data_IF_511986750929
#
_entry.id   IF_511986750929
#
_cell.length_a   1.000
_cell.length_b   1.000
_cell.length_c   1.000
_cell.angle_alpha   90.00
_cell.angle_beta   90.00
_cell.angle_gamma   90.00
#
_symmetry.space_group_name_H-M   'P 1'
#
loop_
_entity.id
_entity.type
_entity.pdbx_description
1 polymer ?
#
# COMPACT_ATOMS: atom_id res chain seq x y z
N UNK A 1 0.32 71.89 38.72
CA UNK A 1 0.92 71.33 37.87
C UNK A 1 -0.08 69.65 38.00
N UNK A 2 -1.03 69.91 37.10
CA UNK A 2 -1.50 68.33 36.56
C UNK A 2 -0.44 66.78 36.12
N UNK A 3 0.18 65.95 36.68
CA UNK A 3 0.81 65.08 36.41
C UNK A 3 -1.12 63.94 35.96
N UNK A 4 -0.18 63.97 34.25
CA UNK A 4 -1.31 62.89 33.25
C UNK A 4 -0.47 61.87 33.48
N UNK A 5 -0.52 60.77 34.29
CA UNK A 5 -0.29 59.18 33.74
C UNK A 5 -1.40 58.53 32.83
N UNK A 6 0.03 58.75 31.68
CA UNK A 6 -0.26 57.87 30.52
C UNK A 6 -0.04 56.05 31.09
N UNK A 7 -1.64 55.26 30.62
CA UNK A 7 -1.61 53.85 31.30
C UNK A 7 -1.40 53.39 29.46
N UNK A 8 -0.45 52.57 29.31
CA UNK A 8 -0.03 51.67 28.07
C UNK A 8 -0.82 50.79 28.13
N UNK A 9 -2.06 50.00 27.67
CA UNK A 9 -2.70 49.24 27.65
C UNK A 9 -2.29 48.04 26.59
N UNK A 10 -1.54 47.39 26.80
CA UNK A 10 -0.73 46.54 25.82
C UNK A 10 -1.67 45.24 26.03
N UNK A 11 -2.79 45.25 24.73
CA UNK A 11 -3.39 44.14 24.54
C UNK A 11 -2.56 42.99 23.65
N UNK A 12 -2.46 42.09 24.39
CA UNK A 12 -1.84 40.78 24.43
C UNK A 12 -2.58 40.07 22.82
N UNK A 13 -3.20 40.44 21.84
CA UNK A 13 -3.80 39.55 21.65
C UNK A 13 -3.04 38.06 21.23
N UNK A 14 -3.30 36.92 21.63
CA UNK A 14 -2.55 35.69 21.52
C UNK A 14 -3.80 34.67 19.95
N UNK A 15 -2.85 35.01 19.20
CA UNK A 15 -3.64 34.28 18.16
C UNK A 15 -2.92 32.80 18.60
N UNK A 16 -3.96 32.43 19.09
CA UNK A 16 -4.15 30.70 18.93
C UNK A 16 -4.00 30.47 17.44
N UNK A 17 -2.57 29.97 17.17
CA UNK A 17 -2.60 29.40 15.98
C UNK A 17 -3.31 27.85 16.25
N UNK A 18 -4.42 27.46 15.86
CA UNK A 18 -5.25 26.21 15.93
C UNK A 18 -4.67 25.83 14.36
N UNK A 19 -3.34 25.21 15.42
CA UNK A 19 -2.57 24.13 14.16
C UNK A 19 -3.41 22.65 13.99
N UNK A 20 -4.05 22.80 13.16
CA UNK A 20 -4.86 21.41 12.64
C UNK A 20 -4.18 20.09 13.03
N UNK A 21 -3.92 19.65 14.05
CA UNK A 21 -3.08 18.43 14.27
C UNK A 21 -3.90 17.35 13.06
N UNK A 22 -3.04 17.29 12.26
CA UNK A 22 -3.37 16.30 11.04
C UNK A 22 -2.70 15.28 11.45
N UNK A 23 -4.06 14.39 12.05
CA UNK A 23 -3.82 13.47 12.36
C UNK A 23 -3.71 11.85 11.66
N UNK A 24 -3.39 11.17 11.67
CA UNK A 24 -2.94 9.88 10.36
C UNK A 24 -3.70 8.84 11.05
N UNK A 25 -4.93 8.83 10.50
CA UNK A 25 -6.43 7.46 10.76
C UNK A 25 -5.09 6.42 11.15
N UNK A 26 -5.21 5.34 12.03
CA UNK A 26 -5.05 4.45 12.76
C UNK A 26 -5.84 3.60 13.56
N UNK A 27 -6.12 2.79 13.19
CA UNK A 27 -6.56 1.91 14.39
C UNK A 27 -5.80 0.47 14.60
N UNK A 28 -5.86 -0.28 16.19
CA UNK A 28 -5.26 -1.66 16.31
C UNK A 28 -6.18 -2.54 16.93
N UNK A 29 -6.33 -3.92 16.33
CA UNK A 29 -7.09 -4.72 16.98
C UNK A 29 -6.75 -5.93 17.51
N UNK A 30 -6.41 -6.46 18.44
CA UNK A 30 -6.20 -7.77 19.52
C UNK A 30 -5.49 -7.10 20.74
N UNK A 31 -4.45 -7.67 21.58
CA UNK A 31 -3.29 -6.99 22.67
C UNK A 31 -2.95 -6.84 22.38
N UNK A 32 -2.26 -5.80 22.85
CA UNK A 32 -1.01 -5.04 22.58
C UNK A 32 0.71 -5.59 22.70
N UNK A 33 -0.17 -6.56 24.12
CA UNK A 33 1.10 -7.69 24.09
C UNK A 33 1.21 -8.85 23.19
N UNK A 34 0.70 -8.74 22.35
CA UNK A 34 0.64 -9.93 21.03
C UNK A 34 1.75 -9.39 20.33
N UNK A 35 2.21 -10.38 19.22
CA UNK A 35 3.56 -9.48 18.18
C UNK A 35 2.71 -8.84 17.47
N UNK A 36 3.22 -7.67 17.10
CA UNK A 36 2.55 -6.89 16.42
C UNK A 36 2.63 -6.95 14.44
N UNK A 37 1.42 -6.75 14.01
CA UNK A 37 1.39 -6.74 12.67
C UNK A 37 0.97 -5.04 12.22
N UNK A 38 2.09 -4.86 11.01
CA UNK A 38 1.51 -3.27 10.58
C UNK A 38 0.43 -3.60 9.40
N UNK A 39 0.14 -3.42 8.69
CA UNK A 39 -0.40 -3.43 7.24
C UNK A 39 -0.17 -2.11 6.55
N UNK A 40 0.45 -1.81 5.77
CA UNK A 40 0.92 -1.08 4.53
C UNK A 40 -0.07 -1.39 3.52
N UNK A 41 -1.11 -0.16 3.29
CA UNK A 41 -2.26 -0.21 1.80
C UNK A 41 -1.39 -0.19 0.35
N UNK A 42 -2.20 -0.42 -0.55
CA UNK A 42 -1.82 -0.29 -1.90
C UNK A 42 -2.08 1.05 -2.24
N UNK A 43 -1.51 1.79 -3.05
CA UNK A 43 -2.16 3.35 -3.63
C UNK A 43 -0.90 3.78 -5.19
N UNK A 44 -0.76 5.14 -5.26
CA UNK A 44 -1.07 6.26 -4.29
C UNK A 44 -2.60 6.33 -4.93
N UNK A 45 -3.35 7.11 -3.56
CA UNK A 45 -4.55 6.64 -3.66
C UNK A 45 -5.58 5.99 -2.84
N UNK A 46 -4.95 5.18 -2.05
CA UNK A 46 -5.59 3.78 -1.72
C UNK A 46 -5.72 3.93 -0.30
N UNK A 47 -6.42 3.55 0.58
CA UNK A 47 -7.10 3.26 2.08
C UNK A 47 -6.57 1.70 2.34
N UNK A 48 -6.76 1.46 3.61
CA UNK A 48 -6.45 0.62 4.62
C UNK A 48 -7.85 -0.21 4.87
N UNK A 49 -8.69 0.44 4.37
CA UNK A 49 -10.07 -0.11 4.36
C UNK A 49 -10.96 -1.30 4.02
N UNK A 50 -10.39 -2.05 2.92
CA UNK A 50 -10.53 -3.39 2.29
C UNK A 50 -10.23 -4.40 3.30
N UNK A 51 -8.82 -4.21 3.85
CA UNK A 51 -8.24 -5.06 4.94
C UNK A 51 -8.34 -4.82 6.13
N UNK A 52 -8.74 -3.66 6.56
CA UNK A 52 -9.21 -3.68 7.75
C UNK A 52 -10.71 -4.31 8.12
N UNK A 53 -11.68 -4.03 7.27
CA UNK A 53 -12.90 -4.94 7.53
C UNK A 53 -12.98 -6.24 7.23
N UNK A 54 -12.32 -6.79 6.18
CA UNK A 54 -12.19 -8.32 6.25
C UNK A 54 -11.10 -9.07 6.83
N UNK A 55 -10.06 -8.87 7.07
CA UNK A 55 -8.89 -9.55 7.30
C UNK A 55 -8.30 -9.13 8.64
N UNK A 56 -8.13 -7.87 9.37
CA UNK A 56 -7.73 -7.24 10.50
C UNK A 56 -8.05 -7.69 11.92
N UNK A 57 -9.07 -7.96 12.17
CA UNK A 57 -9.69 -8.38 13.03
C UNK A 57 -9.65 -9.98 13.22
N UNK A 58 -9.63 -11.21 12.35
CA UNK A 58 -9.29 -12.36 12.05
C UNK A 58 -7.70 -12.92 12.30
N UNK A 59 -6.65 -11.81 12.10
CA UNK A 59 -5.62 -12.15 12.48
C UNK A 59 -5.55 -11.64 14.21
N UNK A 60 -6.18 -10.57 14.74
CA UNK A 60 -6.31 -10.21 16.39
C UNK A 60 -6.55 -11.87 16.63
N UNK A 61 -7.57 -12.79 16.41
CA UNK A 61 -8.26 -13.71 16.77
C UNK A 61 -7.20 -14.59 16.87
N UNK A 62 -6.03 -14.41 15.73
CA UNK A 62 -4.84 -15.73 15.87
C UNK A 62 -3.96 -15.07 16.99
N UNK A 63 -4.04 -14.45 17.81
CA UNK A 63 -3.08 -14.01 18.55
C UNK A 63 -1.92 -12.26 18.56
N UNK A 64 -2.26 -12.14 17.31
CA UNK A 64 -1.71 -10.52 16.89
C UNK A 64 -2.08 -9.09 17.12
N UNK A 65 -1.28 -8.22 17.40
CA UNK A 65 -2.12 -7.47 17.33
C UNK A 65 -1.25 -6.35 16.33
N UNK A 66 -3.08 -6.34 15.40
CA UNK A 66 -2.85 -5.77 14.19
C UNK A 66 -3.49 -4.30 14.02
N UNK A 67 -2.00 -3.56 13.46
CA UNK A 67 -2.26 -2.02 13.11
C UNK A 67 -2.83 -1.82 11.93
N UNK A 68 -3.99 -1.17 11.86
CA UNK A 68 -3.71 -0.57 10.00
C UNK A 68 -3.65 0.89 10.29
N UNK A 69 -3.67 1.81 8.90
CA UNK A 69 -3.38 3.28 8.86
C UNK A 69 -3.36 3.17 7.64
N UNK A 70 -4.22 4.66 7.56
CA UNK A 70 -4.21 5.08 6.32
C UNK A 70 -3.13 5.77 6.04
N UNK A 71 -2.42 5.97 4.59
CA UNK A 71 -1.26 7.11 4.96
C UNK A 71 -1.78 8.37 4.85
N UNK A 72 -0.72 9.45 4.91
CA UNK A 72 -1.04 10.97 4.81
C UNK A 72 -1.38 11.41 3.36
N UNK A 73 -2.91 12.23 3.90
CA UNK A 73 -3.64 12.59 2.46
C UNK A 73 -4.39 11.65 1.62
N UNK A 74 -4.38 10.50 2.42
CA UNK A 74 -5.14 8.90 1.47
C UNK A 74 -6.34 8.52 2.59
N UNK A 75 -7.56 8.46 2.35
CA UNK A 75 -7.91 7.42 2.79
C UNK A 75 -9.07 8.54 4.11
N UNK A 76 -8.82 7.92 5.13
CA UNK A 76 -9.26 8.76 5.92
C UNK A 76 -7.89 9.28 6.93
N UNK A 77 -7.08 9.68 6.00
CA UNK A 77 -5.54 10.54 7.02
C UNK A 77 -5.58 11.98 6.10
N UNK A 78 -6.55 12.75 6.27
CA UNK A 78 -7.41 13.75 5.33
C UNK A 78 -5.87 14.75 5.84
N UNK A 79 -5.02 14.86 4.65
CA UNK A 79 -4.44 16.02 4.85
C UNK A 79 -3.95 16.74 3.59
N UNK A 80 -4.10 17.95 3.50
CA UNK A 80 -4.07 18.91 2.34
C UNK A 80 -2.34 19.75 2.05
N UNK A 81 -1.92 19.12 3.00
CA UNK A 81 -0.45 19.55 2.73
C UNK A 81 0.65 18.29 3.25
N UNK A 82 -0.02 17.19 2.98
CA UNK A 82 0.61 16.00 2.09
C UNK A 82 1.24 16.21 1.42
N UNK A 83 2.76 15.29 1.33
CA UNK A 83 3.88 15.89 -0.19
C UNK A 83 4.20 14.20 -0.74
N UNK A 84 3.29 13.19 -0.20
CA UNK A 84 3.04 11.70 -0.76
C UNK A 84 4.33 11.06 -1.17
N UNK A 85 5.18 12.32 -0.15
CA UNK A 85 6.65 10.83 -1.04
C UNK A 85 7.02 9.85 -0.20
N UNK A 86 7.94 8.94 -0.20
CA UNK A 86 8.33 7.89 0.43
C UNK A 86 8.86 8.30 1.88
N UNK A 87 9.36 9.59 2.15
CA UNK A 87 10.02 9.82 2.89
C UNK A 87 9.18 10.23 4.06
N UNK A 88 8.04 10.67 3.57
CA UNK A 88 6.73 11.42 4.32
C UNK A 88 6.37 9.81 4.68
N UNK A 89 5.88 9.12 4.16
CA UNK A 89 5.27 7.75 4.50
C UNK A 89 6.50 6.85 5.21
N UNK A 90 7.55 6.77 5.67
CA UNK A 90 8.11 6.45 6.46
C UNK A 90 8.67 7.39 7.27
N UNK A 91 8.58 8.17 7.75
CA UNK A 91 8.31 9.11 9.33
C UNK A 91 6.75 8.88 9.32
N UNK A 92 6.09 8.79 8.87
CA UNK A 92 4.35 8.32 9.41
C UNK A 92 4.68 7.16 10.28
N UNK A 93 5.02 6.03 9.34
CA UNK A 93 5.42 4.52 10.30
C UNK A 93 6.00 4.62 11.39
N UNK A 94 7.35 5.59 11.27
CA UNK A 94 7.75 5.56 12.62
C UNK A 94 7.04 6.42 13.69
N UNK A 95 6.49 7.05 13.62
CA UNK A 95 4.96 7.60 14.34
C UNK A 95 4.37 6.69 15.29
N UNK A 96 3.78 5.98 13.90
CA UNK A 96 2.67 4.98 14.82
C UNK A 96 3.60 3.82 15.41
N UNK A 97 4.77 3.40 15.45
CA UNK A 97 5.79 2.57 16.39
C UNK A 97 5.47 3.42 17.51
N UNK A 98 5.32 4.80 18.00
CA UNK A 98 5.39 5.53 19.19
C UNK A 98 4.51 5.57 19.50
N UNK A 99 3.45 5.46 18.33
CA UNK A 99 1.71 5.90 19.02
C UNK A 99 1.17 4.35 19.96
N UNK A 100 1.61 3.36 19.38
CA UNK A 100 1.02 2.28 19.69
C UNK A 100 2.10 1.80 20.50
N UNK A 101 3.51 2.33 21.11
CA UNK A 101 4.29 1.88 21.92
C UNK A 101 4.87 0.15 21.67
N UNK A 102 5.05 0.28 20.63
CA UNK A 102 5.77 -1.14 19.54
C UNK A 102 7.46 -0.57 19.24
N UNK A 103 8.27 -1.75 19.25
CA UNK A 103 9.54 -1.62 19.19
C UNK A 103 10.12 -2.08 18.09
N UNK A 104 9.20 -3.81 17.63
CA UNK A 104 9.23 -4.12 16.39
C UNK A 104 8.19 -4.75 16.03
N UNK A 105 7.53 -4.85 14.50
CA UNK A 105 6.19 -5.38 14.22
C UNK A 105 6.60 -6.28 12.86
N UNK A 106 5.98 -6.96 12.75
CA UNK A 106 5.59 -7.71 11.38
C UNK A 106 4.79 -6.87 10.40
N UNK A 107 5.21 -6.21 9.38
CA UNK A 107 5.02 -5.87 8.12
C UNK A 107 4.33 -6.51 6.96
N UNK A 108 2.76 -6.41 6.84
CA UNK A 108 2.62 -6.89 5.35
C UNK A 108 2.47 -5.26 4.45
N UNK A 109 2.88 -5.44 3.24
CA UNK A 109 2.99 -4.80 2.24
C UNK A 109 1.94 -4.90 1.37
N UNK A 110 1.54 -4.36 0.58
CA UNK A 110 -0.17 -4.74 -0.10
C UNK A 110 0.80 -3.77 -1.39
N UNK A 111 1.04 -4.38 -2.83
CA UNK A 111 1.04 -3.52 -3.72
C UNK A 111 1.85 -2.57 -3.89
N UNK A 112 1.54 -1.11 -4.12
CA UNK A 112 2.16 0.04 -3.62
C UNK A 112 3.22 0.02 -2.31
N UNK A 113 2.24 -0.45 -1.22
CA UNK A 113 2.79 -0.38 -0.07
C UNK A 113 3.89 -1.33 0.17
N UNK A 114 4.21 -1.84 -0.98
CA UNK A 114 5.62 -3.08 -0.96
C UNK A 114 6.69 -1.75 -1.14
N UNK A 115 6.46 -1.10 -2.21
CA UNK A 115 7.50 -0.01 -1.89
C UNK A 115 7.77 0.58 -0.74
N UNK A 116 7.19 0.84 -0.22
CA UNK A 116 7.01 2.00 1.18
C UNK A 116 7.52 0.87 2.37
N UNK A 117 7.13 -0.10 2.46
CA UNK A 117 7.51 -1.17 3.27
C UNK A 117 9.36 -1.05 3.20
N UNK A 118 9.44 -1.95 1.71
CA UNK A 118 10.72 -1.90 1.37
C UNK A 118 11.61 -0.78 2.30
N UNK A 119 11.34 0.10 1.38
CA UNK A 119 11.90 1.70 2.08
C UNK A 119 12.26 1.58 3.23
N UNK A 120 11.39 1.28 4.11
CA UNK A 120 11.08 1.68 5.93
C UNK A 120 12.17 1.15 6.34
N UNK A 121 11.61 -0.54 5.64
CA UNK A 121 12.38 -1.62 6.04
C UNK A 121 14.25 -1.54 6.21
N UNK A 122 14.46 -0.95 4.83
CA UNK A 122 16.45 -0.61 4.46
C UNK A 122 16.36 0.52 5.74
N UNK A 123 15.60 1.48 6.17
CA UNK A 123 15.89 2.75 6.84
C UNK A 123 16.02 2.15 8.33
N UNK A 124 14.99 1.36 8.91
CA UNK A 124 14.89 0.92 10.09
C UNK A 124 14.68 -0.96 10.20
N UNK A 125 16.13 -1.85 9.91
CA UNK A 125 15.95 -2.74 10.11
C UNK A 125 15.35 -3.40 11.27
N UNK A 126 16.23 -2.85 12.27
CA UNK A 126 16.01 -2.98 13.99
C UNK A 126 14.63 -2.93 14.26
N UNK A 127 13.78 -2.26 13.73
CA UNK A 127 11.79 -2.46 13.87
C UNK A 127 11.35 -3.15 13.20
N UNK A 128 11.61 -4.03 12.17
CA UNK A 128 10.84 -5.02 11.21
C UNK A 128 11.25 -6.72 11.86
N UNK A 129 10.70 -7.49 12.75
CA UNK A 129 10.68 -8.67 12.56
C UNK A 129 10.89 -9.44 11.38
N UNK A 130 9.91 -9.28 10.46
CA UNK A 130 9.91 -9.36 9.21
C UNK A 130 9.03 -8.87 8.34
N UNK A 131 9.09 -8.56 6.94
CA UNK A 131 8.68 -7.99 5.63
C UNK A 131 7.62 -8.96 4.57
N UNK A 132 6.43 -8.94 4.60
CA UNK A 132 5.55 -10.05 3.75
C UNK A 132 5.03 -9.25 2.95
N UNK A 133 5.55 -8.85 1.54
CA UNK A 133 5.07 -8.32 0.32
C UNK A 133 4.19 -9.36 -0.09
N UNK A 134 2.95 -8.92 -0.36
CA UNK A 134 1.10 -9.38 -0.59
C UNK A 134 1.17 -8.95 -1.81
N UNK A 135 0.96 -9.34 -3.25
CA UNK A 135 0.57 -8.36 -4.44
C UNK A 135 1.53 -7.52 -4.73
N UNK A 136 2.64 -7.33 -4.02
CA UNK A 136 3.33 -5.69 -3.76
C UNK A 136 4.52 -5.75 -4.93
N UNK A 137 4.04 -4.39 -5.02
CA UNK A 137 4.99 -3.65 -6.40
C UNK A 137 6.38 -3.87 -5.64
N UNK A 138 7.28 -4.09 -6.11
CA UNK A 138 8.75 -3.86 -6.45
C UNK A 138 9.62 -3.25 -7.77
N UNK A 139 8.83 -3.80 -8.47
CA UNK A 139 9.47 -2.65 -9.54
C UNK A 139 8.82 -2.11 -10.79
N UNK A 140 8.63 -0.92 -10.22
CA UNK A 140 7.80 -0.08 -11.12
C UNK A 140 7.34 -0.49 -12.84
N UNK A 141 8.40 -0.25 -13.30
CA UNK A 141 9.26 -0.15 -14.78
C UNK A 141 8.46 -1.76 -15.47
N UNK A 142 8.81 -2.43 -14.69
CA UNK A 142 8.92 -3.41 -15.14
C UNK A 142 7.15 -4.28 -15.17
N UNK A 143 6.50 -3.94 -14.19
CA UNK A 143 5.10 -4.14 -14.15
C UNK A 143 4.23 -3.04 -14.63
N UNK A 144 4.74 -2.11 -15.49
CA UNK A 144 3.85 -1.06 -16.41
C UNK A 144 4.25 -1.55 -17.61
N UNK A 145 5.87 -2.00 -17.86
CA UNK A 145 5.85 -2.58 -19.52
C UNK A 145 5.16 -4.01 -19.77
N UNK A 146 4.86 -4.91 -18.33
CA UNK A 146 4.05 -5.85 -18.51
C UNK A 146 2.98 -6.11 -18.83
N UNK A 147 2.48 -4.65 -18.27
CA UNK A 147 0.53 -4.58 -18.61
C UNK A 147 0.30 -3.83 -19.92
N UNK A 148 1.17 -3.07 -20.63
CA UNK A 148 0.99 -2.43 -21.92
C UNK A 148 1.14 -3.71 -22.75
N UNK A 149 2.40 -4.12 -22.84
CA UNK A 149 2.67 -5.45 -23.47
C UNK A 149 1.49 -6.65 -23.33
N UNK A 150 1.06 -7.26 -22.34
CA UNK A 150 -0.10 -8.17 -22.50
C UNK A 150 -1.31 -7.44 -22.69
N UNK A 151 -1.79 -6.32 -22.75
CA UNK A 151 -2.97 -5.65 -22.66
C UNK A 151 -2.56 -5.39 -24.56
N UNK A 152 -1.96 -4.97 -25.14
CA UNK A 152 -1.52 -4.88 -26.43
C UNK A 152 -1.96 -6.03 -27.05
N UNK A 153 -1.50 -7.52 -26.90
CA UNK A 153 -1.64 -8.45 -27.04
C UNK A 153 -3.16 -9.27 -27.45
N UNK A 154 -3.43 -8.83 -25.91
CA UNK A 154 -4.99 -8.81 -25.82
C UNK A 154 -6.07 -8.06 -27.10
N UNK A 155 -5.63 -6.93 -26.86
CA UNK A 155 -6.11 -5.86 -28.26
C UNK A 155 -6.30 -6.48 -29.39
N UNK A 156 -4.89 -6.81 -30.22
CA UNK A 156 -4.31 -7.55 -31.25
C UNK A 156 -5.35 -8.64 -31.46
N UNK A 157 -5.20 -9.43 -30.78
CA UNK A 157 -6.31 -10.84 -31.02
C UNK A 157 -7.72 -10.07 -31.27
N UNK A 158 -8.11 -9.08 -30.37
CA UNK A 158 -9.58 -8.64 -30.60
C UNK A 158 -10.04 -7.64 -31.42
N UNK A 159 -8.46 -7.23 -32.52
CA UNK A 159 -9.01 -6.77 -33.10
C UNK A 159 -9.11 -4.97 -33.34
N UNK A 160 -9.13 -4.79 -31.84
CA UNK A 160 -9.67 -3.66 -31.18
C UNK A 160 -8.71 -2.24 -31.35
N UNK A 161 -8.65 -2.06 -32.82
CA UNK A 161 -7.57 -0.81 -33.26
C UNK A 161 -7.65 0.40 -32.59
N UNK A 162 -9.01 0.97 -31.62
CA UNK A 162 -9.20 1.61 -30.95
C UNK A 162 -7.95 2.18 -29.90
N UNK A 163 -8.48 0.83 -29.24
CA UNK A 163 -7.30 0.55 -28.27
C UNK A 163 -5.56 0.36 -28.04
N UNK A 164 -5.55 -0.52 -29.57
CA UNK A 164 -4.22 -0.21 -29.81
C UNK A 164 -4.10 0.90 -30.10
N UNK A 165 -4.50 2.10 -30.75
CA UNK A 165 -4.22 3.04 -31.09
C UNK A 165 -3.75 4.35 -29.31
N UNK A 166 -4.49 3.91 -28.17
CA UNK A 166 -4.44 4.09 -27.61
C UNK A 166 -3.23 3.41 -26.59
N UNK A 167 -2.96 2.84 -26.78
CA UNK A 167 -1.51 1.60 -25.68
C UNK A 167 -0.50 2.41 -26.53
N UNK A 168 -0.23 2.83 -28.18
CA UNK A 168 0.66 3.52 -28.79
C UNK A 168 0.38 4.93 -28.07
N UNK A 169 -0.62 5.72 -27.58
CA UNK A 169 -0.19 7.20 -27.29
C UNK A 169 0.55 6.69 -25.95
N UNK A 170 0.26 5.75 -25.11
CA UNK A 170 0.84 5.55 -23.95
C UNK A 170 2.40 5.02 -23.51
N UNK A 171 2.75 4.54 -24.70
CA UNK A 171 3.69 3.95 -25.18
C UNK A 171 5.08 5.37 -24.94
N UNK A 172 3.83 6.59 -25.65
CA UNK A 172 4.72 7.72 -26.21
C UNK A 172 5.20 8.80 -24.60
N UNK A 173 4.82 8.46 -23.36
CA UNK A 173 4.81 9.36 -22.53
C UNK A 173 6.20 9.07 -21.67
N UNK A 174 6.51 10.19 -21.27
CA UNK A 174 7.51 9.99 -20.11
C UNK A 174 7.24 8.49 -18.93
N UNK A 175 8.14 8.09 -19.12
CA UNK A 175 8.06 6.52 -18.09
C UNK A 175 7.99 7.25 -16.79
N UNK A 176 8.16 8.16 -16.56
CA UNK A 176 8.31 8.79 -14.84
C UNK A 176 7.17 9.82 -14.40
N UNK A 177 6.41 9.76 -15.60
CA UNK A 177 4.81 11.06 -15.53
C UNK A 177 3.78 9.97 -14.48
N UNK A 178 3.20 10.68 -13.92
CA UNK A 178 1.92 10.92 -13.36
C UNK A 178 0.96 10.09 -14.40
N UNK A 179 0.57 10.58 -15.74
CA UNK A 179 -0.19 10.19 -16.18
C UNK A 179 0.20 8.64 -17.18
N UNK A 180 1.88 8.29 -17.55
CA UNK A 180 1.97 7.36 -17.73
C UNK A 180 1.49 6.25 -16.96
N UNK A 181 1.07 6.36 -15.50
CA UNK A 181 1.39 5.30 -14.48
C UNK A 181 -0.19 5.44 -14.63
N UNK A 182 -1.03 6.21 -14.64
CA UNK A 182 -1.79 6.68 -14.66
C UNK A 182 -3.17 5.58 -15.44
N UNK A 183 -2.33 6.43 -16.69
CA UNK A 183 -2.99 5.28 -17.82
C UNK A 183 -2.77 3.58 -18.17
N UNK A 184 -1.67 3.46 -17.66
CA UNK A 184 -1.14 2.25 -17.68
C UNK A 184 -2.19 1.49 -16.34
N UNK A 185 -1.99 1.63 -15.30
CA UNK A 185 -3.23 1.67 -14.29
C UNK A 185 -4.80 1.48 -15.00
N UNK A 186 -4.96 2.47 -15.77
CA UNK A 186 -6.41 2.53 -16.30
C UNK A 186 -7.26 1.17 -17.09
N UNK A 187 -5.72 0.59 -17.95
CA UNK A 187 -5.72 -0.23 -18.88
C UNK A 187 -5.71 -1.64 -18.15
N UNK A 188 -4.92 -1.78 -17.34
CA UNK A 188 -4.89 -2.32 -16.23
C UNK A 188 -6.28 -2.96 -15.89
N UNK A 189 -7.03 -2.12 -15.12
CA UNK A 189 -8.44 -1.81 -14.83
C UNK A 189 -9.32 -2.50 -15.64
N UNK A 190 -8.95 -2.28 -17.13
CA UNK A 190 -10.18 -2.04 -17.76
C UNK A 190 -10.15 -3.64 -18.43
N UNK A 191 -9.07 -4.30 -18.16
CA UNK A 191 -8.92 -5.59 -18.25
C UNK A 191 -9.07 -6.62 -17.30
N UNK A 192 -9.33 -5.92 -16.17
CA UNK A 192 -9.50 -6.65 -15.08
C UNK A 192 -8.60 -7.34 -14.54
N UNK A 193 -7.33 -6.47 -14.65
CA UNK A 193 -5.75 -7.42 -13.66
C UNK A 193 -5.90 -8.07 -12.64
N UNK A 194 -7.17 -6.90 -11.86
CA UNK A 194 -6.89 -7.02 -9.92
C UNK A 194 -7.77 -7.73 -10.01
N UNK A 195 -8.81 -8.08 -10.68
CA UNK A 195 -9.66 -9.05 -10.75
C UNK A 195 -9.88 -10.21 -10.56
N UNK A 196 -10.58 -11.34 -9.70
CA UNK A 196 -10.65 -12.65 -9.66
C UNK A 196 -11.66 -13.00 -10.73
N UNK A 197 -11.51 -13.49 -11.98
CA UNK A 197 -12.31 -14.21 -13.18
C UNK A 197 -13.62 -14.83 -12.25
N UNK A 198 -13.01 -15.68 -11.67
CA UNK A 198 -13.73 -16.22 -10.62
C UNK A 198 -13.81 -16.85 -9.22
N UNK A 199 -14.30 -15.60 -8.92
CA UNK A 199 -14.49 -15.83 -7.43
C UNK A 199 -15.19 -17.04 -6.02
N UNK A 200 -14.39 -17.35 -5.13
CA UNK A 200 -15.19 -18.08 -4.38
C UNK A 200 -16.43 -17.79 -3.79
N UNK A 201 -16.90 -18.26 -3.14
CA UNK A 201 -18.81 -17.86 -2.63
C UNK A 201 -18.44 -17.08 -1.16
N UNK A 202 -16.98 -17.50 -0.77
CA UNK A 202 -16.67 -16.70 0.66
C UNK A 202 -15.71 -15.33 0.18
N UNK A 203 -15.13 -15.46 -0.54
CA UNK A 203 -14.40 -14.28 -1.14
C UNK A 203 -16.04 -13.12 -1.61
N UNK A 204 -16.61 -13.44 -2.38
CA UNK A 204 -17.57 -12.61 -3.15
C UNK A 204 -18.44 -12.33 -1.61
N UNK A 205 -19.05 -12.96 -0.47
CA UNK A 205 -19.46 -12.98 0.43
C UNK A 205 -18.98 -11.87 1.64
N UNK A 206 -17.03 -12.14 1.47
CA UNK A 206 -16.61 -10.98 1.98
C UNK A 206 -16.34 -10.05 1.15
N UNK A 207 -16.30 -9.42 0.31
CA UNK A 207 -16.69 -8.86 -0.35
C UNK A 207 -17.85 -7.70 -0.23
N UNK A 208 -19.12 -8.80 -0.62
CA UNK A 208 -20.96 -7.88 -0.63
C UNK A 208 -21.07 -7.18 1.30
N UNK A 209 -20.13 -8.39 2.06
CA UNK A 209 -20.16 -7.95 3.34
C UNK A 209 -19.18 -6.08 4.21
N UNK A 210 -18.18 -6.72 3.22
CA UNK A 210 -17.55 -5.22 3.13
C UNK A 210 -18.04 -3.80 2.84
N UNK A 211 -18.60 -4.24 1.39
CA UNK A 211 -19.23 -2.83 0.76
C UNK A 211 -20.39 -2.43 1.65
N UNK A 212 -21.27 -3.01 2.01
CA UNK A 212 -22.09 -3.11 2.92
C UNK A 212 -22.03 -2.54 4.50
N UNK A 213 -20.86 -2.60 4.62
CA UNK A 213 -20.05 -1.93 5.97
C UNK A 213 -20.04 -0.50 5.96
N UNK A 214 -19.77 0.08 7.36
CA UNK A 214 -18.89 1.61 7.51
C UNK A 214 -17.40 1.14 6.79
N UNK A 215 -16.61 -0.02 7.02
CA UNK A 215 -15.44 0.22 6.11
C UNK A 215 -15.60 0.46 4.48
N UNK A 216 -16.65 -0.29 4.14
CA UNK A 216 -17.03 -0.13 2.71
C UNK A 216 -17.58 1.54 2.83
N UNK A 217 -18.06 2.08 3.08
CA UNK A 217 -18.39 3.70 2.72
C UNK A 217 -17.70 4.63 3.13
N UNK A 218 -16.80 4.24 4.29
CA UNK A 218 -15.07 5.14 4.42
C UNK A 218 -14.12 4.59 3.19
N UNK A 219 -14.42 3.98 2.22
CA UNK A 219 -13.29 3.70 1.24
C UNK A 219 -13.55 5.16 0.41
N UNK A 220 -12.61 6.22 0.89
CA UNK A 220 -12.22 7.08 0.39
C UNK A 220 -11.38 6.89 -0.58
N UNK A 221 -10.94 7.15 -2.02
CA UNK A 221 -9.92 7.92 -2.55
C UNK A 221 -9.71 9.23 -2.45
N UNK A 222 -8.25 9.95 -2.83
CA UNK A 222 -7.67 10.71 -3.21
C UNK A 222 -6.89 10.55 -4.65
N UNK A 223 -8.00 11.30 -5.67
CA UNK A 223 -7.91 10.93 -6.74
C UNK A 223 -6.29 12.14 -7.60
N UNK A 224 -6.09 12.94 -6.58
CA UNK A 224 -4.66 13.69 -6.57
C UNK A 224 -3.60 13.36 -5.95
N UNK A 225 -3.32 12.00 -5.30
CA UNK A 225 -2.48 11.71 -4.79
C UNK A 225 -1.45 11.08 -5.85
N UNK A 226 -1.57 10.58 -6.58
CA UNK A 226 -0.68 10.12 -7.78
C UNK A 226 0.44 11.58 -8.68
N UNK A 227 -0.71 12.22 -8.36
CA UNK A 227 0.01 13.20 -9.66
C UNK A 227 0.73 14.16 -8.51
N UNK A 228 0.98 14.43 -7.30
CA UNK A 228 1.18 15.08 -5.93
C UNK A 228 2.30 13.76 -5.92
N UNK A 229 2.67 12.62 -5.72
CA UNK A 229 3.92 11.81 -5.56
C UNK A 229 4.47 11.40 -6.49
N UNK A 230 3.85 12.15 -8.30
CA UNK A 230 4.91 11.93 -9.16
C UNK A 230 5.67 13.36 -9.02
N UNK A 231 5.20 14.24 -8.41
CA UNK A 231 5.56 15.85 -8.99
C UNK A 231 6.70 15.85 -7.77
N UNK A 232 6.25 15.55 -6.68
CA UNK A 232 7.55 15.42 -5.16
C UNK A 232 8.38 14.72 -4.44
N UNK A 233 8.24 13.51 -5.51
CA UNK A 233 9.22 12.05 -5.38
C UNK A 233 9.97 12.13 -6.08
N UNK A 234 11.15 12.14 -6.09
CA UNK A 234 12.26 11.73 -7.39
C UNK A 234 12.64 10.61 -7.45
N UNK A 235 12.24 9.38 -6.58
CA UNK A 235 12.42 7.87 -7.06
C UNK A 235 11.29 7.65 -7.39
N UNK A 236 10.28 7.81 -8.35
CA UNK A 236 9.00 7.79 -8.44
C UNK A 236 8.75 6.72 -9.34
N UNK A 237 9.41 6.12 -9.90
CA UNK A 237 9.87 5.18 -10.85
C UNK A 237 10.60 3.99 -10.61
N UNK A 238 10.68 3.36 -9.63
CA UNK A 238 11.60 2.54 -8.42
C UNK A 238 12.11 1.22 -8.39
N UNK A 239 13.23 0.84 -8.50
CA UNK A 239 13.51 -0.71 -8.80
C UNK A 239 14.16 -1.04 -7.54
N UNK A 240 13.28 -1.95 -6.51
CA UNK A 240 13.44 -2.15 -5.13
C UNK A 240 14.38 -3.47 -5.31
N UNK A 241 14.54 -4.23 -6.44
CA UNK A 241 15.28 -5.53 -6.20
C UNK A 241 16.71 -5.71 -5.62
N UNK A 242 17.49 -4.45 -5.90
CA UNK A 242 18.80 -4.68 -5.25
C UNK A 242 18.50 -4.28 -3.35
N UNK A 243 17.57 -3.61 -3.36
CA UNK A 243 17.38 -3.32 -1.43
C UNK A 243 17.12 -4.30 -0.84
N UNK A 244 15.99 -5.03 -1.67
CA UNK A 244 15.21 -6.60 -1.23
C UNK A 244 16.55 -7.40 -0.82
N UNK A 245 17.66 -7.55 -1.93
CA UNK A 245 18.65 -8.66 -2.01
C UNK A 245 19.72 -8.17 -0.93
N UNK A 246 19.65 -7.29 -0.27
CA UNK A 246 20.06 -6.95 0.79
C UNK A 246 19.82 -7.17 2.05
N UNK A 247 18.13 -6.61 1.96
CA UNK A 247 17.65 -7.09 3.33
C UNK A 247 17.18 -8.09 3.92
N UNK A 248 17.80 -9.25 2.93
CA UNK A 248 17.32 -10.26 3.02
C UNK A 248 18.37 -11.23 4.47
N UNK A 249 19.97 -10.14 4.51
CA UNK A 249 20.44 -10.90 5.13
C UNK A 249 20.42 -10.19 6.59
N UNK A 250 18.90 -9.19 7.16
CA UNK A 250 19.12 -8.61 8.02
C UNK A 250 17.63 -8.64 8.61
N UNK A 251 16.78 -8.77 7.79
CA UNK A 251 15.12 -9.26 8.03
C UNK A 251 14.42 -10.25 7.15
N UNK A 252 13.59 -11.60 8.23
CA UNK A 252 12.66 -12.24 7.15
C UNK A 252 12.47 -11.80 6.14
N UNK A 253 12.26 -11.88 4.39
CA UNK A 253 11.77 -11.58 3.46
C UNK A 253 10.29 -12.66 3.13
N UNK A 254 9.42 -12.34 3.08
CA UNK A 254 8.43 -13.32 3.12
C UNK A 254 7.56 -12.46 1.01
N UNK A 255 7.18 -13.45 0.34
CA UNK A 255 6.15 -13.16 -1.17
C UNK A 255 5.06 -13.93 -0.91
N UNK A 256 3.96 -13.48 -1.02
CA UNK A 256 2.62 -13.64 -1.41
C UNK A 256 1.90 -13.29 -2.20
N UNK A 257 2.00 -13.91 -4.24
CA UNK A 257 0.70 -13.39 -4.78
C UNK A 257 -0.46 -14.46 -5.45
N UNK A 258 -0.84 -13.75 -5.83
CA UNK A 258 -2.17 -14.64 -6.32
C UNK A 258 -1.56 -15.27 -7.70
N UNK A 259 -2.46 -16.21 -8.15
CA UNK A 259 -2.17 -16.97 -9.26
C UNK A 259 -2.68 -16.17 -10.44
N UNK A 260 -3.61 -15.28 -10.32
CA UNK A 260 -4.67 -14.66 -11.25
C UNK A 260 -4.40 -13.28 -10.89
N UNK A 261 -3.28 -12.89 -10.69
CA UNK A 261 -2.86 -11.60 -10.16
C UNK A 261 -1.81 -11.02 -11.62
N UNK A 262 -2.84 -10.31 -12.56
CA UNK A 262 -1.80 -10.22 -14.19
C UNK A 262 -1.10 -9.49 -14.31
N UNK A 263 -0.92 -8.13 -13.26
CA UNK A 263 0.24 -7.26 -12.79
C UNK A 263 1.77 -7.22 -13.49
N UNK A 264 1.81 -8.87 -13.21
CA UNK A 264 2.87 -9.46 -12.77
C UNK A 264 3.49 -10.04 -13.75
N UNK A 265 4.62 -9.82 -14.01
CA UNK A 265 4.85 -11.12 -15.42
C UNK A 265 5.87 -12.37 -14.61
N UNK A 266 5.40 -13.83 -15.26
CA UNK A 266 6.41 -14.69 -14.81
C UNK A 266 7.72 -14.64 -14.30
N UNK A 267 8.55 -13.64 -15.64
CA UNK A 267 9.93 -12.94 -14.61
C UNK A 267 9.78 -12.43 -13.73
N UNK A 268 9.25 -11.73 -13.71
CA UNK A 268 8.69 -11.07 -11.60
C UNK A 268 8.65 -11.99 -10.87
N UNK A 269 7.97 -12.40 -10.85
CA UNK A 269 7.61 -13.29 -9.91
C UNK A 269 8.86 -14.81 -9.68
N UNK A 270 9.29 -15.19 -10.35
CA UNK A 270 10.72 -15.63 -10.31
C UNK A 270 11.91 -15.23 -9.47
N UNK A 271 11.46 -14.45 -10.11
CA UNK A 271 12.76 -12.79 -9.39
C UNK A 271 12.11 -12.54 -7.96
N UNK A 272 11.10 -12.42 -7.66
CA UNK A 272 10.67 -12.20 -6.15
C UNK A 272 10.99 -13.58 -5.39
N UNK A 273 10.77 -14.64 -6.38
CA UNK A 273 11.20 -15.93 -5.34
C UNK A 273 12.46 -16.29 -5.01
N UNK A 274 13.51 -15.73 -6.19
CA UNK A 274 14.96 -15.88 -5.91
C UNK A 274 15.30 -15.01 -4.58
N UNK A 275 15.38 -13.74 -4.22
CA UNK A 275 15.30 -13.19 -3.66
C UNK A 275 14.75 -13.85 -2.00
N UNK A 276 13.46 -13.90 -2.20
CA UNK A 276 13.07 -14.06 -0.80
C UNK A 276 13.23 -15.72 -0.25
N UNK A 277 13.63 -16.27 -1.21
CA UNK A 277 13.82 -17.99 -1.03
C UNK A 277 12.73 -18.86 -1.35
N UNK A 278 12.82 -19.99 -2.18
CA UNK A 278 11.82 -20.70 -2.26
C UNK A 278 10.71 -21.03 -1.20
N UNK A 279 10.70 -21.16 0.07
CA UNK A 279 10.38 -21.22 0.93
C UNK A 279 9.51 -20.14 1.50
N UNK A 280 10.07 -19.37 1.31
CA UNK A 280 9.85 -18.20 1.83
C UNK A 280 8.45 -17.43 0.26
N UNK A 281 8.59 -18.39 -0.42
CA UNK A 281 7.52 -17.97 -1.52
C UNK A 281 5.79 -18.34 -2.19
N UNK A 282 5.20 -17.75 -1.57
CA UNK A 282 3.89 -18.35 -1.99
C UNK A 282 3.30 -17.98 -3.00
N UNK A 283 2.35 -19.04 -3.89
CA UNK A 283 1.69 -18.34 -5.03
C UNK A 283 0.34 -19.00 -4.56
N UNK A 284 -0.71 -18.11 -4.39
CA UNK A 284 -2.04 -18.45 -4.03
C UNK A 284 -3.29 -18.91 -5.25
N UNK A 285 -3.35 -20.37 -5.67
CA UNK A 285 -4.61 -20.31 -6.40
C UNK A 285 -5.79 -19.62 -6.11
N UNK A 286 -6.56 -19.38 -7.74
CA UNK A 286 -7.67 -19.23 -7.27
C UNK A 286 -8.02 -17.67 -6.32
N UNK A 287 -6.95 -16.77 -6.96
CA UNK A 287 -6.10 -15.49 -6.06
C UNK A 287 -6.04 -14.78 -7.01
N UNK A 288 -6.29 -13.17 -6.82
CA UNK A 288 -6.04 -12.28 -7.95
C UNK A 288 -5.00 -11.29 -6.96
N UNK A 289 -5.16 -9.81 -7.03
CA UNK A 289 -4.54 -9.09 -6.34
C UNK A 289 -4.70 -8.81 -4.98
N UNK A 290 -5.66 -9.57 -4.53
CA UNK A 290 -6.05 -9.18 -3.24
C UNK A 290 -6.36 -10.81 -2.14
N UNK A 291 -4.97 -11.23 -1.84
CA UNK A 291 -4.46 -12.84 -1.65
C UNK A 291 -5.74 -12.52 0.28
N UNK A 292 -5.89 -11.56 0.78
CA UNK A 292 -6.54 -11.44 1.83
C UNK A 292 -7.87 -11.49 1.73
N UNK A 293 -8.45 -11.34 0.74
CA UNK A 293 -9.81 -10.78 0.42
C UNK A 293 -10.26 -12.49 -0.55
N UNK A 294 -9.16 -12.83 -1.32
CA UNK A 294 -9.90 -13.86 -2.67
C UNK A 294 -9.60 -15.22 -1.70
N UNK A 295 -8.96 -15.57 -0.76
CA UNK A 295 -8.23 -16.64 -0.22
C UNK A 295 -8.11 -16.43 1.06
N UNK A 296 -8.64 -15.44 1.33
CA UNK A 296 -8.21 -15.02 3.36
C UNK A 296 -8.03 -16.16 3.93
N UNK A 297 -8.32 -17.30 3.89
CA UNK A 297 -7.93 -18.62 5.11
C UNK A 297 -6.83 -18.92 4.79
N UNK A 298 -6.27 -19.45 3.37
CA UNK A 298 -5.13 -19.74 3.15
C UNK A 298 -4.02 -18.83 3.46
N UNK A 299 -4.60 -17.17 3.41
CA UNK A 299 -3.62 -15.85 3.38
C UNK A 299 -2.93 -15.96 4.82
N UNK A 300 -4.03 -16.33 5.47
CA UNK A 300 -4.23 -15.96 7.15
C UNK A 300 -3.02 -17.26 7.52
N UNK A 301 -3.56 -18.35 7.61
CA UNK A 301 -2.65 -19.60 7.35
C UNK A 301 -0.83 -19.82 7.13
N UNK A 302 -1.12 -18.77 6.19
CA UNK A 302 0.84 -18.69 5.46
C UNK A 302 1.12 -17.74 6.44
N UNK A 303 0.32 -16.50 6.65
CA UNK A 303 1.06 -15.49 7.95
C UNK A 303 1.41 -16.41 9.17
N UNK A 304 0.51 -17.02 9.47
CA UNK A 304 0.65 -17.86 10.92
C UNK A 304 2.02 -18.60 10.67
N UNK A 305 2.11 -19.19 9.87
CA UNK A 305 3.06 -20.30 9.39
C UNK A 305 4.40 -19.76 9.38
N UNK A 306 3.94 -18.26 8.88
CA UNK A 306 6.19 -17.66 8.56
C UNK A 306 6.32 -16.86 9.97
N UNK A 307 5.27 -16.57 10.93
CA UNK A 307 5.47 -15.10 11.95
C UNK A 307 5.59 -15.82 12.94
N UNK A 308 5.15 -16.87 13.47
CA UNK A 308 4.88 -17.83 14.65
C UNK A 308 6.33 -18.20 14.80
#
# INVERSE_FOLDING_TARGET
MKKIYLILFYILTSLTINAQINTIYSKSYGQSENPAIIFIHGGPRGNSTLFEGTTAEKLAEKGYYVIVYDRRGEGRSIDTTATFTFQEAIKDLNSLYQKYNIKRANIIAHSFGGLVGTLFTEQNPQKVNSLILTGALFSQQETYDHILETTKKNYLEQKDNLMLSKIAEIERLPKNSAEYRQQCYEVASKNNYFKMPFPTKEANQLREDYEKSEFGKNNIRNDNAPTLFYQNETQNNIDTKPVLKNLKKQVKLFAIYGQQDQIFSQKQLNDMKRIVKKKNFKIIDNCSHYPFVDQQTEFINTIEKWIK
#
